data_IF_262388035751
#
_entry.id   IF_262388035751
#
_cell.length_a   1.000
_cell.length_b   1.000
_cell.length_c   1.000
_cell.angle_alpha   90.00
_cell.angle_beta   90.00
_cell.angle_gamma   90.00
#
_symmetry.space_group_name_H-M   'P 1'
#
loop_
_entity.id
_entity.type
_entity.pdbx_description
1 polymer ?
#
# COMPACT_ATOMS: atom_id res chain seq x y z
N UNK A 1 -12.91 28.19 5.91
CA UNK A 1 -13.35 27.16 4.89
C UNK A 1 -14.51 26.52 5.74
N UNK A 2 -15.56 26.61 4.40
CA UNK A 2 -16.89 26.13 4.86
C UNK A 2 -17.09 23.87 4.83
N UNK A 3 -16.74 23.88 5.84
CA UNK A 3 -17.12 22.54 6.30
C UNK A 3 -18.17 22.15 5.41
N UNK A 4 -18.02 21.12 4.60
CA UNK A 4 -18.74 20.41 3.72
C UNK A 4 -19.25 18.82 4.65
N UNK A 5 -19.83 18.73 4.93
CA UNK A 5 -20.48 18.02 5.95
C UNK A 5 -20.67 16.46 5.32
N UNK A 6 -20.62 16.27 4.48
CA UNK A 6 -20.35 14.87 3.35
C UNK A 6 -18.57 14.42 3.36
N UNK A 7 -17.70 15.21 3.45
CA UNK A 7 -16.37 14.82 3.29
C UNK A 7 -15.65 13.92 4.41
N UNK A 8 -16.00 12.61 4.20
CA UNK A 8 -14.93 11.82 5.70
C UNK A 8 -13.68 12.81 5.56
N UNK A 9 -13.28 13.15 7.17
CA UNK A 9 -12.76 13.58 7.44
C UNK A 9 -10.94 13.01 7.29
N UNK A 10 -10.23 13.76 6.86
CA UNK A 10 -9.00 13.79 5.98
C UNK A 10 -8.06 12.24 6.51
N UNK A 11 -8.08 11.81 7.56
CA UNK A 11 -7.43 10.27 8.34
C UNK A 11 -8.71 9.16 8.14
N UNK A 12 -9.86 9.46 7.84
CA UNK A 12 -10.89 8.57 7.63
C UNK A 12 -10.78 7.93 6.18
N UNK A 13 -10.52 9.03 5.44
CA UNK A 13 -10.53 8.84 3.67
C UNK A 13 -9.33 8.33 3.39
N UNK A 14 -7.79 8.50 4.13
CA UNK A 14 -6.45 7.68 3.32
C UNK A 14 -7.19 5.89 4.61
N UNK A 15 -7.96 5.90 5.53
CA UNK A 15 -8.10 4.81 6.14
C UNK A 15 -9.52 4.06 4.80
N UNK A 16 -10.08 4.34 4.70
CA UNK A 16 -11.33 3.84 3.59
C UNK A 16 -10.56 3.55 2.12
N UNK A 17 -9.47 4.14 1.60
CA UNK A 17 -8.62 4.10 0.60
C UNK A 17 -7.18 2.88 1.34
N UNK A 18 -6.59 2.43 2.21
CA UNK A 18 -5.85 1.45 2.55
C UNK A 18 -6.77 0.44 2.64
N UNK A 19 -8.00 0.50 3.63
CA UNK A 19 -8.30 -0.97 4.47
C UNK A 19 -9.20 -1.59 2.86
N UNK A 20 -10.22 -0.35 1.53
CA UNK A 20 -10.60 -1.16 0.48
C UNK A 20 -8.96 -1.41 -0.66
N UNK A 21 -7.94 -1.45 -0.83
CA UNK A 21 -6.63 -1.86 -1.38
C UNK A 21 -6.26 -3.17 -0.50
N UNK A 22 -5.97 -3.04 1.13
CA UNK A 22 -6.38 -4.37 1.38
C UNK A 22 -7.39 -5.64 1.55
N UNK A 23 -8.35 -4.91 1.62
CA UNK A 23 -9.70 -5.55 1.62
C UNK A 23 -9.40 -6.60 -0.05
N UNK A 24 -9.01 -5.24 -1.14
CA UNK A 24 -8.84 -5.95 -2.57
C UNK A 24 -7.73 -7.24 -2.80
N UNK A 25 -6.51 -7.07 -2.23
CA UNK A 25 -5.83 -8.40 -2.32
C UNK A 25 -6.35 -9.54 -1.63
N UNK A 26 -7.06 -9.53 -0.28
CA UNK A 26 -7.29 -10.53 0.53
C UNK A 26 -8.19 -10.84 -0.44
N UNK A 27 -8.82 -10.63 -0.75
CA UNK A 27 -10.34 -10.84 -1.98
C UNK A 27 -10.06 -11.69 -3.25
N UNK A 28 -8.69 -11.55 -4.03
CA UNK A 28 -8.22 -11.84 -5.14
C UNK A 28 -7.44 -13.33 -4.46
N UNK A 29 -6.80 -13.12 -3.30
CA UNK A 29 -6.43 -14.39 -3.27
C UNK A 29 -7.02 -15.11 -2.33
N UNK A 30 -8.33 -14.82 -2.12
CA UNK A 30 -9.58 -16.10 -1.70
C UNK A 30 -10.24 -16.52 -2.84
N UNK A 31 -10.62 -15.77 -4.11
CA UNK A 31 -10.76 -15.96 -5.00
C UNK A 31 -9.89 -17.16 -5.69
N UNK A 32 -8.84 -16.24 -6.13
CA UNK A 32 -7.93 -17.92 -6.50
C UNK A 32 -7.44 -18.68 -6.56
N UNK A 33 -8.01 -18.97 -4.60
CA UNK A 33 -7.56 -20.16 -3.97
C UNK A 33 -9.02 -20.95 -3.84
N UNK A 34 -9.80 -20.69 -4.25
CA UNK A 34 -10.99 -21.44 -4.02
C UNK A 34 -11.47 -22.18 -5.47
N UNK A 35 -11.25 -20.64 -6.86
CA UNK A 35 -11.78 -21.03 -7.91
C UNK A 35 -10.65 -21.27 -8.99
N UNK A 36 -9.44 -20.85 -8.83
CA UNK A 36 -8.14 -21.25 -9.67
C UNK A 36 -7.34 -22.30 -8.66
N UNK A 37 -7.56 -23.14 -9.80
CA UNK A 37 -6.42 -24.41 -9.32
C UNK A 37 -5.05 -23.96 -9.75
N UNK A 38 -4.42 -24.08 -9.17
CA UNK A 38 -2.98 -23.86 -9.96
C UNK A 38 -2.38 -24.71 -11.50
N UNK A 39 -1.92 -23.90 -11.95
CA UNK A 39 -2.28 -24.04 -13.72
C UNK A 39 -1.09 -25.54 -13.92
N UNK A 40 0.07 -25.68 -12.79
CA UNK A 40 1.38 -26.55 -13.09
C UNK A 40 0.76 -26.99 -11.65
N UNK A 41 1.62 -28.51 -11.91
CA UNK A 41 2.11 -29.36 -10.41
C UNK A 41 2.98 -28.58 -9.96
N UNK A 42 3.11 -28.47 -8.52
CA UNK A 42 4.54 -27.91 -7.88
C UNK A 42 5.37 -27.79 -8.35
N UNK A 43 6.14 -26.79 -8.95
CA UNK A 43 7.68 -27.08 -9.30
C UNK A 43 8.89 -27.33 -8.24
N UNK A 44 9.00 -28.15 -7.78
CA UNK A 44 10.22 -27.77 -7.07
C UNK A 44 11.73 -27.82 -7.41
N UNK A 45 12.04 -27.26 -8.97
CA UNK A 45 12.59 -27.29 -9.52
C UNK A 45 12.71 -25.55 -10.21
N UNK A 46 14.01 -24.70 -9.66
CA UNK A 46 13.38 -23.29 -10.08
C UNK A 46 13.27 -23.04 -11.49
N UNK A 47 11.86 -22.52 -11.41
CA UNK A 47 11.71 -21.88 -13.21
C UNK A 47 12.45 -20.56 -13.35
N UNK A 48 13.20 -20.33 -14.41
CA UNK A 48 13.57 -18.66 -14.46
C UNK A 48 12.81 -17.73 -14.29
N UNK A 49 11.29 -18.19 -14.45
CA UNK A 49 10.24 -16.62 -14.32
C UNK A 49 9.83 -16.51 -12.69
N UNK A 50 10.42 -17.64 -11.75
CA UNK A 50 10.41 -17.40 -10.06
C UNK A 50 11.07 -16.28 -10.15
N UNK A 51 12.28 -16.42 -10.42
CA UNK A 51 13.66 -14.78 -10.13
C UNK A 51 13.01 -13.45 -11.12
N UNK A 52 12.15 -13.15 -12.07
CA UNK A 52 11.82 -12.47 -12.98
C UNK A 52 10.62 -11.72 -11.60
N UNK A 53 9.88 -12.61 -11.33
CA UNK A 53 8.62 -12.71 -10.69
C UNK A 53 9.06 -11.97 -8.87
N UNK A 54 9.88 -12.64 -8.25
CA UNK A 54 10.59 -11.63 -7.31
C UNK A 54 11.32 -10.84 -7.52
N UNK A 55 12.40 -10.41 -8.85
CA UNK A 55 12.72 -9.58 -8.94
C UNK A 55 11.69 -7.91 -9.09
N UNK A 56 10.91 -8.10 -9.72
CA UNK A 56 9.60 -7.28 -9.62
C UNK A 56 8.93 -6.56 -8.35
N UNK A 57 8.58 -8.08 -7.38
CA UNK A 57 7.89 -7.87 -6.29
C UNK A 57 8.94 -6.88 -5.47
N UNK A 58 10.38 -7.29 -5.38
CA UNK A 58 11.64 -6.61 -4.60
C UNK A 58 11.18 -5.28 -4.92
N UNK A 59 11.68 -5.01 -6.39
CA UNK A 59 11.51 -3.31 -6.86
C UNK A 59 10.28 -2.73 -6.84
N UNK A 60 9.55 -3.25 -6.94
CA UNK A 60 8.11 -2.78 -6.48
C UNK A 60 7.81 -2.36 -5.02
N UNK A 61 8.37 -3.19 -4.01
CA UNK A 61 8.39 -2.52 -2.38
C UNK A 61 9.39 -1.60 -2.27
N UNK A 62 10.87 -1.84 -2.76
CA UNK A 62 11.93 -0.80 -2.49
C UNK A 62 11.46 0.32 -3.09
N UNK A 63 10.95 0.71 -4.32
CA UNK A 63 10.24 1.93 -4.76
C UNK A 63 9.39 2.49 -4.52
N UNK A 64 7.90 1.87 -3.59
CA UNK A 64 7.02 1.93 -2.74
C UNK A 64 7.88 3.26 -1.74
N UNK A 65 8.54 2.13 -0.56
CA UNK A 65 9.45 2.92 0.28
C UNK A 65 9.95 3.95 0.06
N UNK A 66 10.89 4.38 -1.34
CA UNK A 66 11.98 5.22 -1.35
C UNK A 66 10.71 6.54 -2.12
N UNK A 67 10.20 6.14 -2.67
CA UNK A 67 9.68 7.32 -3.64
C UNK A 67 8.69 7.99 -2.42
N UNK A 68 7.76 7.07 -1.89
CA UNK A 68 6.84 7.44 -0.66
C UNK A 68 7.53 8.13 0.61
N UNK A 69 9.12 8.13 0.82
CA UNK A 69 9.47 8.72 1.65
C UNK A 69 10.10 10.10 1.18
N UNK A 70 10.15 10.33 -0.01
CA UNK A 70 11.00 11.57 -0.77
C UNK A 70 9.50 12.70 -0.84
N UNK A 71 8.71 11.82 -1.33
CA UNK A 71 6.89 12.54 -1.48
C UNK A 71 6.81 13.08 -0.07
N UNK A 72 6.78 12.12 1.25
CA UNK A 72 6.44 12.67 2.62
C UNK A 72 7.67 13.45 2.95
N UNK A 73 8.65 13.65 2.35
CA UNK A 73 9.94 15.07 2.48
C UNK A 73 9.12 16.06 1.87
N UNK A 74 9.13 15.91 0.60
CA UNK A 74 8.40 16.87 0.07
C UNK A 74 6.91 17.64 0.60
N UNK A 75 6.10 16.79 1.14
CA UNK A 75 5.23 17.36 2.32
C UNK A 75 5.45 18.05 2.90
N UNK A 76 6.51 17.50 3.93
CA UNK A 76 6.76 18.45 5.18
C UNK A 76 7.28 19.86 4.80
N UNK A 77 8.07 20.05 3.72
CA UNK A 77 8.60 20.90 2.81
C UNK A 77 7.83 22.18 2.71
N UNK A 78 6.37 21.48 2.38
CA UNK A 78 5.14 22.84 2.19
C UNK A 78 4.50 23.85 3.15
N UNK A 79 4.43 24.79 2.76
CA UNK A 79 4.53 26.34 3.59
C UNK A 79 2.66 25.88 4.38
N UNK A 80 2.05 25.57 3.20
CA UNK A 80 0.23 25.61 3.47
C UNK A 80 -0.13 24.37 3.71
N UNK A 81 -0.74 24.16 4.85
CA UNK A 81 -1.41 23.05 5.53
C UNK A 81 -1.69 22.27 4.40
N UNK A 82 -3.40 23.02 3.67
CA UNK A 82 -3.58 21.70 2.80
C UNK A 82 -2.92 21.70 1.11
N UNK A 83 -1.93 22.30 0.95
CA UNK A 83 -0.95 21.52 -0.03
C UNK A 83 -0.03 20.44 0.97
N UNK A 84 0.40 20.65 2.20
CA UNK A 84 1.29 19.38 2.98
C UNK A 84 0.33 18.10 2.86
N UNK A 85 -0.66 18.42 2.96
CA UNK A 85 -1.83 17.33 3.28
C UNK A 85 -2.19 16.47 1.94
N UNK A 86 -2.28 17.06 0.94
CA UNK A 86 -2.57 16.80 -0.75
C UNK A 86 -1.03 16.24 -1.08
N UNK A 87 0.25 16.32 -0.88
CA UNK A 87 1.24 16.19 -1.04
C UNK A 87 1.37 14.88 -0.46
N UNK A 88 1.04 14.32 0.83
CA UNK A 88 1.35 13.72 1.78
C UNK A 88 -0.22 12.43 1.20
N UNK A 89 -1.02 12.98 1.12
CA UNK A 89 -2.18 12.21 0.39
C UNK A 89 -1.48 11.32 -1.07
N UNK A 90 -1.09 12.04 -1.38
CA UNK A 90 -0.45 11.47 -2.80
C UNK A 90 0.77 10.45 -3.17
N UNK A 91 1.83 10.58 -1.47
CA UNK A 91 2.30 9.43 -1.18
C UNK A 91 2.48 8.47 -0.85
N UNK A 92 1.09 8.43 -0.08
CA UNK A 92 0.17 7.50 0.18
C UNK A 92 -0.28 6.77 -0.49
N UNK A 93 -1.18 7.56 -1.27
CA UNK A 93 -1.63 6.42 -2.33
C UNK A 93 -0.95 5.50 -3.28
N UNK A 94 0.30 6.35 -3.82
CA UNK A 94 1.53 5.54 -4.71
C UNK A 94 1.66 4.83 -4.03
N UNK A 95 2.03 4.81 -2.48
CA UNK A 95 2.80 4.18 -1.69
C UNK A 95 2.19 2.45 -1.89
N UNK A 96 0.58 2.83 -1.65
CA UNK A 96 -0.69 1.83 -1.21
C UNK A 96 -0.18 1.13 -2.63
N UNK A 97 -0.71 1.33 -4.06
CA UNK A 97 -1.15 0.80 -5.28
C UNK A 97 0.24 -0.06 -5.60
N UNK A 98 1.78 0.51 -5.30
CA UNK A 98 2.84 0.13 -5.50
C UNK A 98 2.79 -1.34 -4.73
N UNK A 99 2.75 -1.32 -3.41
CA UNK A 99 2.40 -2.81 -2.53
C UNK A 99 1.82 -3.67 -2.91
N UNK A 100 0.33 -3.09 -3.06
CA UNK A 100 -0.93 -3.97 -3.71
C UNK A 100 -0.47 -4.61 -4.92
N UNK A 101 0.21 -3.88 -5.82
CA UNK A 101 0.73 -4.41 -7.00
C UNK A 101 1.60 -4.97 -7.21
N UNK A 102 2.46 -5.49 -6.28
CA UNK A 102 3.45 -5.95 -5.89
C UNK A 102 2.99 -7.77 -5.57
N UNK A 103 2.35 -7.83 -4.65
CA UNK A 103 1.25 -8.83 -4.16
C UNK A 103 0.73 -9.51 -5.03
N UNK A 104 -0.45 -8.53 -5.93
CA UNK A 104 -1.04 -9.43 -6.94
C UNK A 104 0.06 -9.78 -7.91
N UNK A 105 1.50 -9.35 -8.39
CA UNK A 105 1.84 -10.13 -9.07
C UNK A 105 2.71 -11.34 -8.14
N UNK A 106 2.70 -11.19 -7.07
CA UNK A 106 3.32 -12.46 -6.76
C UNK A 106 2.20 -13.89 -6.34
N UNK A 107 0.97 -13.47 -6.16
CA UNK A 107 0.06 -14.44 -6.77
C UNK A 107 -0.38 -14.38 -7.99
N UNK A 108 -0.28 -14.11 -9.03
CA UNK A 108 -0.41 -14.40 -10.10
C UNK A 108 0.63 -15.35 -10.83
N UNK A 109 1.73 -14.84 -10.44
CA UNK A 109 3.17 -15.87 -10.69
C UNK A 109 2.44 -17.09 -9.51
N UNK A 110 2.05 -17.27 -8.84
CA UNK A 110 2.03 -18.59 -8.14
C UNK A 110 0.95 -19.25 -8.80
N UNK A 111 -0.70 -18.78 -8.77
CA UNK A 111 -1.75 -19.28 -9.54
C UNK A 111 -1.56 -19.70 -11.23
N UNK A 112 -0.63 -18.58 -11.82
CA UNK A 112 -1.14 -19.11 -13.25
C UNK A 112 0.27 -19.30 -13.74
N UNK A 113 1.87 -19.45 -13.54
CA UNK A 113 2.59 -19.78 -14.26
C UNK A 113 3.39 -20.79 -13.35
N UNK A 114 3.84 -21.02 -12.33
CA UNK A 114 4.79 -21.68 -11.68
C UNK A 114 4.41 -22.65 -10.48
N UNK A 115 3.32 -22.23 -9.80
CA UNK A 115 2.54 -22.42 -8.38
C UNK A 115 4.35 -23.28 -7.34
N UNK A 116 4.62 -21.93 -7.42
CA UNK A 116 5.92 -22.00 -6.52
C UNK A 116 5.46 -21.25 -4.81
N UNK A 117 5.76 -22.34 -4.34
CA UNK A 117 5.42 -21.41 -2.82
C UNK A 117 6.22 -20.30 -2.28
N UNK A 118 7.53 -20.22 -2.68
CA UNK A 118 7.87 -18.45 -2.87
C UNK A 118 7.11 -17.50 -2.55
N UNK A 119 6.37 -17.97 -3.91
CA UNK A 119 5.65 -16.71 -4.46
C UNK A 119 4.66 -15.98 -3.42
N UNK A 120 3.88 -17.46 -3.12
CA UNK A 120 2.89 -17.34 -2.18
C UNK A 120 3.23 -16.60 -0.89
N UNK A 121 4.69 -16.87 -0.63
CA UNK A 121 5.01 -16.69 0.84
C UNK A 121 5.50 -15.19 0.77
N UNK A 122 5.59 -14.41 -0.61
CA UNK A 122 6.19 -13.45 -1.22
C UNK A 122 5.06 -12.31 -1.45
N UNK A 123 4.18 -13.20 -1.43
CA UNK A 123 2.24 -12.29 -1.56
C UNK A 123 1.81 -12.40 0.55
N UNK A 124 1.84 -13.59 0.87
CA UNK A 124 1.71 -13.11 2.47
C UNK A 124 2.65 -12.13 3.39
N UNK A 125 3.91 -12.26 2.74
CA UNK A 125 4.92 -11.22 3.76
C UNK A 125 4.79 -9.56 3.10
N UNK A 126 4.34 -9.29 1.84
CA UNK A 126 4.21 -8.12 1.24
C UNK A 126 2.37 -7.63 1.77
N UNK A 127 1.61 -8.66 2.13
CA UNK A 127 0.25 -8.33 2.80
C UNK A 127 0.82 -7.75 3.54
N UNK A 128 1.55 -8.40 5.06
CA UNK A 128 2.09 -8.24 6.78
C UNK A 128 2.80 -6.93 6.54
N UNK A 129 3.52 -6.69 5.34
CA UNK A 129 4.28 -5.05 4.75
C UNK A 129 3.25 -4.06 5.01
N UNK A 130 2.53 -4.19 4.48
CA UNK A 130 0.87 -3.39 3.78
C UNK A 130 0.54 -3.04 4.74
N UNK A 131 0.41 -4.07 6.07
CA UNK A 131 -0.67 -3.60 7.45
C UNK A 131 0.65 -2.51 8.46
N UNK A 132 1.91 -2.82 7.65
CA UNK A 132 2.47 -1.66 8.96
C UNK A 132 2.41 -0.72 8.34
N UNK A 133 1.58 0.17 7.20
CA UNK A 133 1.39 1.05 6.86
C UNK A 133 0.08 2.03 7.06
N UNK A 134 -1.02 1.25 7.62
CA UNK A 134 -1.91 1.77 8.20
C UNK A 134 -1.95 3.44 8.69
N UNK A 135 -2.71 4.11 7.79
CA UNK A 135 -2.76 5.85 8.27
C UNK A 135 -3.42 5.87 9.54
N UNK A 136 -3.06 6.35 10.35
CA UNK A 136 -3.46 6.82 11.91
C UNK A 136 -3.58 8.13 12.33
N UNK A 137 -3.89 8.89 12.88
CA UNK A 137 -3.81 9.72 13.08
C UNK A 137 -2.21 10.84 13.62
N UNK A 138 -1.83 9.67 14.62
CA UNK A 138 -0.74 9.66 15.21
C UNK A 138 0.66 9.39 14.27
N UNK A 139 0.45 8.86 13.20
CA UNK A 139 1.60 8.51 12.04
C UNK A 139 1.25 9.82 10.97
N UNK A 140 0.44 10.15 11.15
CA UNK A 140 0.05 11.51 10.10
C UNK A 140 1.01 12.32 10.86
N UNK A 141 0.73 12.75 12.39
CA UNK A 141 1.24 13.93 12.21
C UNK A 141 2.78 13.74 12.52
N UNK A 142 3.29 11.96 12.97
CA UNK A 142 4.78 12.13 13.29
C UNK A 142 5.20 12.05 12.02
N UNK A 143 4.82 11.56 11.04
CA UNK A 143 5.49 11.36 9.53
C UNK A 143 5.25 13.01 8.55
N UNK A 144 4.13 13.85 9.20
CA UNK A 144 4.22 15.35 8.56
C UNK A 144 5.11 16.05 9.38
N UNK A 145 5.43 15.89 10.89
CA UNK A 145 6.05 17.02 11.61
C UNK A 145 5.17 17.81 11.87
N UNK A 146 3.55 17.94 11.97
CA UNK A 146 3.11 18.73 12.22
C UNK A 146 3.06 19.52 13.18
N UNK A 147 2.53 20.78 13.55
CA UNK A 147 2.47 21.85 14.87
C UNK A 147 1.37 22.06 14.98
N UNK A 148 1.18 22.36 17.06
CA UNK A 148 -0.17 22.28 17.25
C UNK A 148 -1.17 23.05 16.58
N UNK A 149 -0.87 23.70 15.95
CA UNK A 149 -1.70 24.20 15.12
C UNK A 149 -2.10 23.62 13.78
N UNK A 150 -1.42 23.21 13.28
CA UNK A 150 -1.73 22.05 12.32
C UNK A 150 -2.27 20.66 12.71
N UNK A 151 -1.95 20.31 14.11
CA UNK A 151 -2.92 19.30 14.69
C UNK A 151 -4.16 19.78 15.33
N UNK A 152 -4.64 20.85 15.40
CA UNK A 152 -5.76 21.15 15.86
C UNK A 152 -6.72 21.17 14.07
N UNK A 153 -6.37 21.83 13.32
CA UNK A 153 -6.65 21.80 12.19
C UNK A 153 -7.07 20.34 11.28
N UNK A 154 -6.21 19.75 11.57
CA UNK A 154 -6.28 18.14 11.22
C UNK A 154 -7.79 17.80 12.16
N UNK A 155 -7.53 17.91 13.44
CA UNK A 155 -8.78 17.52 14.01
C UNK A 155 -10.36 18.76 13.48
N UNK A 156 -10.14 19.29 13.20
CA UNK A 156 -11.32 19.79 12.84
C UNK A 156 -11.86 19.56 11.57
N UNK A 157 -10.72 18.78 10.59
CA UNK A 157 -11.17 17.77 9.13
C UNK A 157 -12.20 16.60 9.42
N UNK A 158 -11.74 16.28 11.33
CA UNK A 158 -12.09 14.95 11.20
C UNK A 158 -13.60 14.77 11.04
#
# INVERSE_FOLDING_TARGET
MTLNPNNPGYVRSLQILFFALLTGQILVFTILWFVVKPSTEPDIYQNPLDFAFIGIWLVKQTTAFFVARKLTETARAERNFGEKLNTYRRAQIFRFALMEGAVLIALFGFFFVTANYVLLALAATGIAIFLLFVPTRSKIVGELELDLKEETMLDETA
#
